data_IF_597522607673
#
_entry.id   IF_597522607673
#
_cell.length_a   1.000
_cell.length_b   1.000
_cell.length_c   1.000
_cell.angle_alpha   90.00
_cell.angle_beta   90.00
_cell.angle_gamma   90.00
#
_symmetry.space_group_name_H-M   'P 1'
#
loop_
_entity.id
_entity.type
_entity.pdbx_description
1 polymer ?
#
# COMPACT_ATOMS: atom_id res chain seq x y z
N UNK A 1 7.74 18.26 -18.23
CA UNK A 1 7.30 17.14 -18.85
C UNK A 1 7.46 15.95 -17.97
N UNK A 2 6.25 15.31 -17.68
CA UNK A 2 5.70 14.19 -16.80
C UNK A 2 7.18 13.07 -16.74
N UNK A 3 7.33 12.56 -16.33
CA UNK A 3 8.02 11.03 -16.13
C UNK A 3 7.92 9.98 -15.37
N UNK A 4 6.56 10.40 -14.41
CA UNK A 4 6.52 9.72 -13.67
C UNK A 4 4.65 9.98 -13.04
N UNK A 5 3.67 8.69 -12.66
CA UNK A 5 2.66 8.64 -12.48
C UNK A 5 2.21 7.88 -11.15
N UNK A 6 1.98 7.96 -10.13
CA UNK A 6 1.96 7.00 -8.87
C UNK A 6 0.16 7.32 -9.06
N UNK A 7 -0.42 5.41 -8.58
CA UNK A 7 -2.00 5.72 -8.47
C UNK A 7 -2.40 4.75 -7.34
N UNK A 8 -2.89 5.29 -6.23
CA UNK A 8 -3.52 4.43 -4.97
C UNK A 8 -4.40 3.81 -6.23
N UNK A 9 -5.04 2.57 -5.43
CA UNK A 9 -6.16 1.29 -6.09
C UNK A 9 -7.06 1.81 -5.51
N UNK A 10 -7.53 1.19 -3.97
CA UNK A 10 -8.61 1.26 -3.68
C UNK A 10 -9.33 2.41 -3.26
N UNK A 11 -10.70 2.80 -3.78
CA UNK A 11 -11.21 3.71 -4.19
C UNK A 11 -10.36 4.95 -4.91
N UNK A 12 -9.90 4.93 -5.79
CA UNK A 12 -8.83 5.32 -6.52
C UNK A 12 -8.99 4.67 -8.05
N UNK A 13 -8.79 3.45 -8.25
CA UNK A 13 -8.48 2.80 -10.06
C UNK A 13 -9.57 1.94 -9.46
N UNK A 14 -9.57 1.26 -8.36
CA UNK A 14 -10.67 0.47 -8.06
C UNK A 14 -12.00 1.25 -7.95
N UNK A 15 -12.61 1.43 -8.32
CA UNK A 15 -14.12 2.23 -7.73
C UNK A 15 -14.88 1.52 -7.46
N UNK A 16 -15.82 1.40 -6.67
CA UNK A 16 -17.41 0.57 -6.14
C UNK A 16 -16.80 -0.63 -5.56
N UNK A 17 -15.78 -0.66 -5.46
CA UNK A 17 -15.11 -1.98 -4.53
C UNK A 17 -14.77 -3.28 -5.58
N UNK A 18 -14.33 -2.51 -6.74
CA UNK A 18 -14.12 -3.34 -8.14
C UNK A 18 -12.90 -4.28 -7.39
N UNK A 19 -12.90 -5.53 -7.51
CA UNK A 19 -11.91 -6.84 -7.63
C UNK A 19 -11.03 -6.73 -8.58
N UNK A 20 -10.98 -6.11 -9.91
CA UNK A 20 -10.41 -6.30 -11.05
C UNK A 20 -10.34 -4.80 -11.73
N UNK A 21 -9.02 -4.26 -12.78
CA UNK A 21 -9.10 -3.42 -13.49
C UNK A 21 -9.38 -3.81 -14.49
N UNK A 22 -10.51 -2.54 -15.15
CA UNK A 22 -10.83 -2.34 -16.69
C UNK A 22 -9.63 -2.82 -17.22
N UNK A 23 -9.32 -3.26 -18.57
CA UNK A 23 -8.70 -3.62 -19.91
C UNK A 23 -8.35 -2.36 -20.22
N UNK A 24 -9.26 -0.88 -20.36
CA UNK A 24 -8.82 0.19 -20.75
C UNK A 24 -7.30 0.62 -20.13
N UNK A 25 -7.08 0.64 -18.35
CA UNK A 25 -5.95 0.99 -17.87
C UNK A 25 -4.61 0.38 -18.28
N UNK A 26 -4.87 -1.09 -18.35
CA UNK A 26 -3.35 -1.45 -18.73
C UNK A 26 -2.91 -0.94 -20.12
N UNK A 27 -4.16 -0.86 -21.09
CA UNK A 27 -3.85 0.32 -22.33
C UNK A 27 -3.04 1.42 -22.41
N UNK A 28 -3.62 2.73 -21.41
CA UNK A 28 -3.38 3.70 -20.70
C UNK A 28 -1.43 3.64 -20.50
N UNK A 29 -1.51 2.45 -19.14
CA UNK A 29 0.08 2.51 -18.75
C UNK A 29 0.53 1.80 -19.82
N UNK A 30 0.25 1.14 -20.73
CA UNK A 30 1.65 0.73 -21.73
C UNK A 30 1.69 2.01 -22.91
N UNK A 31 0.14 2.46 -22.98
CA UNK A 31 1.07 4.10 -23.79
C UNK A 31 1.77 5.00 -23.13
N UNK A 32 1.54 5.45 -21.77
CA UNK A 32 2.60 5.94 -21.06
C UNK A 32 4.12 5.72 -20.84
N UNK A 33 4.35 4.30 -21.00
CA UNK A 33 5.18 3.78 -20.68
C UNK A 33 6.08 3.93 -22.08
N UNK A 34 5.26 3.73 -23.27
CA UNK A 34 5.80 4.08 -24.61
C UNK A 34 6.17 5.89 -24.78
N UNK A 35 5.53 6.62 -23.86
CA UNK A 35 6.26 7.66 -23.89
C UNK A 35 7.31 7.90 -22.90
N UNK A 36 7.74 6.95 -22.10
CA UNK A 36 8.95 6.98 -20.96
C UNK A 36 8.37 7.54 -19.60
N UNK A 37 6.95 7.49 -19.55
CA UNK A 37 6.97 7.79 -18.42
C UNK A 37 5.97 6.51 -17.49
N UNK A 38 6.62 6.33 -16.26
CA UNK A 38 6.71 5.24 -15.13
C UNK A 38 5.77 5.66 -14.76
N UNK A 39 4.83 4.23 -14.76
CA UNK A 39 3.67 3.99 -14.37
C UNK A 39 4.19 3.33 -12.85
N UNK A 40 3.43 3.88 -11.59
CA UNK A 40 3.48 3.12 -9.76
C UNK A 40 2.53 3.00 -8.99
N UNK A 41 1.65 1.82 -9.16
CA UNK A 41 1.09 1.37 -8.42
C UNK A 41 1.32 1.11 -6.56
N UNK A 42 0.17 2.18 -5.86
CA UNK A 42 0.52 2.74 -4.58
C UNK A 42 -0.09 2.29 -3.84
N UNK A 43 0.16 1.15 -2.84
CA UNK A 43 -1.65 0.55 -2.13
C UNK A 43 -0.71 -0.34 -0.68
N UNK A 44 -1.73 -0.35 0.11
CA UNK A 44 -1.54 -1.05 1.52
C UNK A 44 -1.62 -2.41 1.68
N UNK A 45 -1.83 -3.07 0.07
CA UNK A 45 -2.04 -4.22 -0.57
C UNK A 45 -0.95 -4.92 -0.52
N UNK A 46 -0.82 -6.61 -0.33
CA UNK A 46 0.39 -7.34 -0.47
C UNK A 46 1.00 -7.00 -1.81
N UNK A 47 2.37 -7.03 -2.00
CA UNK A 47 2.80 -7.13 -3.44
C UNK A 47 2.24 -8.30 -4.36
N UNK A 48 2.10 -9.72 -4.06
CA UNK A 48 1.88 -10.63 -4.89
C UNK A 48 -0.01 -10.37 -5.26
N UNK A 49 -0.56 -9.95 -4.31
CA UNK A 49 -1.86 -9.12 -4.69
C UNK A 49 -1.72 -8.04 -5.62
N UNK A 50 -0.76 -7.10 -6.02
CA UNK A 50 -0.71 -6.16 -6.85
C UNK A 50 -0.42 -6.51 -7.89
N UNK A 51 0.61 -7.56 -7.90
CA UNK A 51 1.33 -8.18 -9.03
C UNK A 51 0.27 -9.13 -9.73
N UNK A 52 -0.83 -9.77 -9.60
CA UNK A 52 -2.10 -10.95 -9.87
C UNK A 52 -2.96 -9.84 -10.46
N UNK A 53 -3.53 -8.63 -9.50
CA UNK A 53 -4.36 -7.56 -10.17
C UNK A 53 -3.32 -6.74 -11.34
N UNK A 54 -2.31 -6.53 -11.59
CA UNK A 54 -1.69 -5.51 -12.90
C UNK A 54 -1.22 -6.96 -13.63
N UNK A 55 -1.50 -8.67 -13.54
CA UNK A 55 -1.02 -9.18 -14.17
C UNK A 55 -1.00 -9.35 -15.79
N UNK A 56 -1.48 -8.73 -16.37
CA UNK A 56 -1.08 -7.88 -18.30
C UNK A 56 -0.13 -7.03 -18.19
N UNK A 57 0.28 -5.99 -17.39
CA UNK A 57 1.05 -5.26 -17.51
C UNK A 57 2.46 -5.52 -16.48
N UNK A 58 2.22 -6.51 -15.26
CA UNK A 58 2.81 -6.91 -14.27
C UNK A 58 4.26 -6.73 -14.16
N UNK A 59 5.21 -6.80 -15.46
CA UNK A 59 6.62 -6.55 -15.38
C UNK A 59 6.56 -5.23 -16.27
N UNK A 60 5.90 -4.07 -16.34
CA UNK A 60 5.99 -3.39 -17.15
C UNK A 60 6.42 -2.03 -16.73
N UNK A 61 5.26 -2.21 -15.35
CA UNK A 61 5.32 -1.14 -14.29
C UNK A 61 5.85 -1.20 -12.98
N UNK A 62 5.84 -0.46 -12.07
CA UNK A 62 6.69 -0.25 -10.23
C UNK A 62 5.45 -0.55 -9.30
N UNK A 63 5.70 -0.78 -8.12
CA UNK A 63 4.88 -0.74 -6.73
C UNK A 63 5.65 -0.33 -5.86
N UNK A 64 4.63 0.47 -4.96
CA UNK A 64 5.00 0.32 -3.43
C UNK A 64 3.73 -0.26 -3.13
N UNK A 65 3.76 -0.98 -2.38
CA UNK A 65 3.23 -1.64 -1.21
C UNK A 65 3.24 -1.78 0.03
N UNK A 66 2.36 -2.54 0.54
CA UNK A 66 2.35 -2.53 2.02
C UNK A 66 2.05 -1.01 2.63
N UNK A 67 1.43 0.09 2.07
CA UNK A 67 1.21 1.22 3.26
C UNK A 67 2.77 1.93 2.64
N UNK A 68 3.41 1.70 1.57
CA UNK A 68 5.26 1.96 0.98
C UNK A 68 6.25 1.24 2.33
N UNK A 69 5.91 0.09 2.68
CA UNK A 69 7.15 -0.59 3.16
C UNK A 69 8.01 -1.21 1.59
N UNK A 70 7.36 -1.79 1.22
CA UNK A 70 8.57 -2.33 -0.14
C UNK A 70 8.10 -1.20 -0.97
N UNK A 71 9.06 -1.02 -2.13
CA UNK A 71 8.76 -0.47 -3.17
C UNK A 71 10.00 -1.63 -3.96
N UNK A 72 9.29 -2.10 -5.35
CA UNK A 72 9.60 -2.88 -5.91
C UNK A 72 9.76 -2.37 -7.42
N UNK A 73 10.88 -2.60 -8.23
CA UNK A 73 11.21 -1.68 -9.80
C UNK A 73 11.30 -2.69 -10.63
N UNK A 74 10.49 -2.91 -11.66
CA UNK A 74 10.31 -3.85 -12.56
C UNK A 74 10.96 -5.33 -11.73
N UNK A 75 10.48 -5.56 -10.87
CA UNK A 75 10.70 -6.74 -10.40
C UNK A 75 11.74 -7.42 -8.98
N UNK A 76 12.54 -5.69 -9.33
CA UNK A 76 13.66 -5.53 -8.30
C UNK A 76 13.23 -4.86 -7.18
N UNK A 77 13.88 -5.33 -6.02
CA UNK A 77 13.33 -4.64 -4.85
C UNK A 77 13.97 -3.34 -4.70
N UNK A 78 13.77 -2.26 -4.58
CA UNK A 78 13.99 -1.04 -4.72
C UNK A 78 14.84 -0.63 -3.09
N UNK A 79 13.35 -0.95 -1.84
CA UNK A 79 13.90 -0.55 -0.60
C UNK A 79 12.91 -1.86 -0.02
N UNK A 80 13.06 -2.24 0.70
CA UNK A 80 12.29 -3.16 1.71
C UNK A 80 12.20 -1.91 3.11
N UNK A 81 11.70 -1.61 4.25
CA UNK A 81 11.48 -1.71 5.29
C UNK A 81 11.05 -2.66 6.58
N UNK A 82 11.89 -3.10 7.44
CA UNK A 82 10.92 -3.91 8.09
C UNK A 82 11.22 -4.12 9.83
N UNK A 83 10.29 -4.24 10.64
CA UNK A 83 10.56 -4.12 11.95
C UNK A 83 12.37 -4.95 12.26
N UNK A 84 12.79 -4.21 13.17
CA UNK A 84 13.50 -4.41 14.22
C UNK A 84 13.14 -6.06 14.70
N UNK A 85 13.93 -7.03 14.45
CA UNK A 85 13.75 -8.59 15.21
C UNK A 85 13.33 -8.57 16.84
N UNK A 86 13.59 -7.90 17.43
CA UNK A 86 13.84 -7.62 18.82
C UNK A 86 12.01 -7.43 19.19
N UNK A 87 11.26 -5.76 18.44
CA UNK A 87 10.22 -5.45 18.91
C UNK A 87 9.27 -5.89 18.27
N UNK A 88 9.57 -6.82 16.53
CA UNK A 88 8.74 -7.83 16.30
C UNK A 88 8.46 -9.10 17.18
N UNK A 89 9.42 -9.48 17.70
CA UNK A 89 8.98 -10.20 18.83
C UNK A 89 8.41 -10.53 20.09
N UNK A 90 8.42 -8.92 20.82
CA UNK A 90 7.74 -8.46 21.22
C UNK A 90 6.46 -7.91 20.83
N UNK A 91 5.87 -7.61 19.92
CA UNK A 91 4.79 -7.05 19.38
C UNK A 91 4.11 -8.76 19.62
N UNK A 92 4.37 -9.70 18.58
CA UNK A 92 3.93 -10.81 18.43
C UNK A 92 4.14 -11.72 19.83
N UNK A 93 4.78 -11.72 20.70
CA UNK A 93 4.50 -12.40 22.13
C UNK A 93 2.95 -11.90 22.70
N UNK A 94 3.05 -10.42 22.47
CA UNK A 94 1.82 -9.87 23.25
C UNK A 94 0.70 -9.78 22.98
N UNK A 95 0.85 -10.52 21.52
CA UNK A 95 -0.62 -11.14 20.53
C UNK A 95 -0.95 -12.58 20.87
N UNK A 96 -0.14 -12.71 21.19
CA UNK A 96 0.07 -14.75 21.98
C UNK A 96 -0.54 -14.71 23.28
N UNK A 97 -0.43 -13.80 23.72
CA UNK A 97 -0.65 -13.72 25.37
C UNK A 97 -2.33 -13.08 25.45
N UNK A 98 -2.63 -12.89 24.25
CA UNK A 98 -4.22 -12.61 23.82
C UNK A 98 -4.71 -13.87 23.49
N UNK A 99 -5.65 -14.42 24.74
CA UNK A 99 -6.27 -15.45 24.65
C UNK A 99 -7.10 -15.23 23.22
N UNK A 100 -8.03 -14.45 22.68
CA UNK A 100 -8.55 -13.88 21.46
C UNK A 100 -8.42 -13.39 20.40
N UNK A 101 -7.03 -12.93 20.24
CA UNK A 101 -6.27 -12.21 19.34
C UNK A 101 -5.48 -13.45 18.88
N UNK A 102 -5.57 -12.88 17.09
CA UNK A 102 -4.95 -13.61 15.92
C UNK A 102 -3.79 -12.95 15.38
N UNK A 103 -2.73 -13.27 14.79
CA UNK A 103 -1.88 -12.38 13.97
C UNK A 103 -1.28 -12.92 12.80
N UNK A 104 -1.06 -11.86 11.60
CA UNK A 104 -0.15 -12.06 10.57
C UNK A 104 1.13 -10.94 10.73
N UNK A 105 2.47 -11.64 10.03
CA UNK A 105 3.35 -11.03 9.96
C UNK A 105 3.80 -11.10 8.25
N UNK A 106 3.41 -9.48 7.39
CA UNK A 106 3.67 -9.68 5.70
C UNK A 106 5.51 -9.65 5.70
N UNK A 107 5.72 -10.53 5.20
CA UNK A 107 7.06 -10.17 4.17
C UNK A 107 6.40 -10.18 3.03
N UNK A 108 8.19 -9.67 2.29
CA UNK A 108 7.59 -9.90 0.86
C UNK A 108 6.46 -10.40 -0.26
N UNK A 109 6.93 -11.69 0.09
CA UNK A 109 5.69 -12.88 -1.02
C UNK A 109 4.65 -13.65 -0.21
N UNK A 110 4.66 -13.73 1.02
CA UNK A 110 3.91 -14.00 2.35
C UNK A 110 3.17 -13.53 2.86
N UNK A 111 2.67 -13.75 3.77
CA UNK A 111 2.08 -14.12 5.19
C UNK A 111 2.50 -14.59 6.04
N UNK A 112 3.78 -14.43 7.12
CA UNK A 112 3.64 -15.93 8.16
C UNK A 112 2.47 -15.75 9.19
N UNK A 113 2.05 -17.06 9.00
CA UNK A 113 0.99 -17.31 10.28
C UNK A 113 1.32 -18.18 11.16
N UNK A 114 0.80 -18.20 12.01
CA UNK A 114 0.65 -19.32 13.37
C UNK A 114 -0.94 -19.08 14.06
N UNK A 115 -1.46 -19.64 13.53
CA UNK A 115 -2.71 -19.18 13.94
C UNK A 115 -3.51 -20.11 15.07
N UNK A 116 -3.73 -19.90 15.86
CA UNK A 116 -4.56 -20.43 17.47
C UNK A 116 -5.68 -21.10 16.94
N UNK A 117 -6.47 -20.84 15.82
CA UNK A 117 -8.24 -21.42 15.75
C UNK A 117 -8.05 -21.55 13.86
N UNK A 118 -8.40 -22.84 14.10
CA UNK A 118 -9.05 -22.89 12.15
C UNK A 118 -9.75 -21.95 11.60
N UNK A 119 -11.05 -21.50 12.22
CA UNK A 119 -11.55 -20.15 12.08
C UNK A 119 -10.49 -19.49 11.10
N UNK A 120 -9.32 -19.04 11.95
CA UNK A 120 -8.32 -17.78 11.80
C UNK A 120 -7.63 -18.57 10.36
N UNK A 121 -7.52 -19.30 10.45
CA UNK A 121 -6.63 -20.41 9.17
C UNK A 121 -7.85 -20.22 8.08
N UNK A 122 -8.85 -20.81 8.38
CA UNK A 122 -9.51 -20.68 7.21
C UNK A 122 -9.93 -19.20 7.09
N UNK A 123 -10.11 -18.42 7.51
CA UNK A 123 -10.30 -16.79 7.15
C UNK A 123 -9.38 -16.41 6.22
N UNK A 124 -7.89 -16.58 6.25
CA UNK A 124 -7.10 -16.18 5.90
C UNK A 124 -6.64 -16.65 4.48
N UNK A 125 -6.92 -18.26 4.44
CA UNK A 125 -6.98 -19.10 2.97
C UNK A 125 -8.17 -18.62 2.29
N UNK A 126 -9.29 -18.22 2.72
CA UNK A 126 -10.35 -18.91 1.99
C UNK A 126 -11.35 -17.50 1.63
N UNK A 127 -11.24 -16.34 2.74
CA UNK A 127 -11.75 -15.05 2.65
C UNK A 127 -10.38 -13.86 2.23
N UNK A 128 -9.41 -14.10 3.32
CA UNK A 128 -8.56 -12.57 3.03
C UNK A 128 -7.35 -13.25 1.44
N UNK A 129 -7.18 -14.48 1.34
CA UNK A 129 -6.89 -14.85 0.06
C UNK A 129 -5.52 -14.55 -0.23
N UNK A 130 -4.65 -14.17 0.56
CA UNK A 130 -2.85 -13.80 0.62
C UNK A 130 -2.49 -14.58 0.50
N UNK A 131 -0.93 -15.08 0.19
CA UNK A 131 -0.28 -16.01 0.10
C UNK A 131 0.27 -15.97 1.40
N UNK A 132 0.25 -17.40 1.91
CA UNK A 132 0.35 -17.39 3.42
C UNK A 132 1.88 -18.71 3.42
N UNK A 133 2.26 -18.68 4.62
CA UNK A 133 3.58 -19.28 4.71
C UNK A 133 3.21 -19.63 6.34
N UNK A 134 2.78 -21.16 6.73
CA UNK A 134 2.35 -21.16 8.08
C UNK A 134 3.71 -22.24 8.99
N UNK A 135 3.83 -21.07 10.20
CA UNK A 135 5.34 -21.67 10.88
C UNK A 135 4.98 -21.72 12.40
N UNK A 136 5.31 -22.38 13.42
CA UNK A 136 4.97 -22.96 14.62
C UNK A 136 6.06 -22.43 15.43
N UNK A 137 7.10 -21.41 15.37
CA UNK A 137 7.65 -20.58 16.02
C UNK A 137 8.31 -19.40 15.07
N UNK A 138 9.07 -18.31 15.84
CA UNK A 138 9.08 -16.85 15.58
C UNK A 138 10.30 -17.33 14.95
N UNK A 139 11.40 -18.47 15.23
CA UNK A 139 12.60 -18.68 14.46
C UNK A 139 12.10 -18.89 13.16
N UNK A 140 11.25 -19.64 12.98
CA UNK A 140 10.58 -20.38 11.50
C UNK A 140 10.33 -19.04 10.32
N UNK A 141 10.28 -17.79 11.07
CA UNK A 141 10.11 -16.07 10.29
C UNK A 141 11.39 -15.63 10.12
N UNK A 142 11.52 -16.36 8.90
CA UNK A 142 13.23 -15.70 8.43
C UNK A 142 13.09 -14.88 7.61
N UNK A 143 11.85 -14.51 6.56
CA UNK A 143 12.09 -13.37 6.08
C UNK A 143 12.12 -12.11 6.98
N UNK A 144 12.19 -10.72 6.05
CA UNK A 144 11.97 -9.67 7.09
C UNK A 144 10.35 -9.36 7.05
N UNK A 145 10.05 -8.84 8.61
CA UNK A 145 8.82 -8.31 8.70
C UNK A 145 8.32 -6.96 8.11
N UNK A 146 8.01 -6.70 7.20
CA UNK A 146 7.67 -5.76 7.14
C UNK A 146 5.97 -4.84 7.78
N UNK A 147 4.67 -5.40 8.12
CA UNK A 147 4.15 -5.12 8.67
C UNK A 147 3.86 -6.25 9.35
N UNK A 148 3.29 -5.93 10.78
CA UNK A 148 2.59 -6.89 11.81
C UNK A 148 1.33 -6.50 11.85
N UNK A 149 0.30 -7.60 11.86
CA UNK A 149 -1.45 -7.02 12.35
C UNK A 149 -1.55 -8.07 12.86
N UNK A 150 -2.60 -7.70 14.37
CA UNK A 150 -3.62 -8.14 15.10
C UNK A 150 -4.53 -8.31 14.46
N UNK A 151 -5.91 -9.33 14.77
CA UNK A 151 -7.20 -9.62 14.60
C UNK A 151 -7.97 -10.33 15.50
N UNK A 152 -8.82 -9.65 16.15
CA UNK A 152 -9.91 -9.75 17.21
C UNK A 152 -10.85 -10.07 16.27
N UNK A 153 -11.41 -11.61 16.11
CA UNK A 153 -12.71 -11.65 15.56
C UNK A 153 -14.00 -11.36 16.14
N UNK A 154 -13.91 -10.70 17.46
CA UNK A 154 -15.22 -10.35 18.32
C UNK A 154 -15.09 -8.98 17.89
N UNK A 155 -14.56 -8.23 17.06
CA UNK A 155 -14.23 -6.46 16.56
C UNK A 155 -13.49 -5.91 17.89
N UNK A 156 -12.64 -4.85 17.11
CA UNK A 156 -11.98 -4.02 18.00
C UNK A 156 -12.74 -3.42 19.02
N UNK A 157 -12.71 -2.98 20.08
CA UNK A 157 -13.00 -2.09 21.08
C UNK A 157 -12.20 -0.88 21.16
N UNK A 158 -12.95 0.19 21.47
CA UNK A 158 -11.88 1.34 22.16
C UNK A 158 -11.18 1.14 23.27
N UNK A 159 -11.03 0.38 24.22
CA UNK A 159 -10.32 -0.66 25.22
C UNK A 159 -9.06 -1.09 24.52
N UNK A 160 -9.12 -1.92 23.49
CA UNK A 160 -8.43 -2.96 22.48
C UNK A 160 -7.64 -2.24 22.23
N UNK A 161 -8.21 -0.81 21.16
CA UNK A 161 -7.02 -0.28 20.58
C UNK A 161 -6.32 0.56 21.40
N UNK A 162 -7.01 0.83 22.75
CA UNK A 162 -5.88 1.78 23.18
C UNK A 162 -5.12 0.96 24.10
N UNK A 163 -5.24 0.11 24.12
CA UNK A 163 -4.43 -1.07 24.81
C UNK A 163 -3.35 -0.88 24.07
N UNK A 164 -3.12 -1.67 22.84
CA UNK A 164 -2.00 -1.52 21.98
C UNK A 164 -1.45 -0.33 21.32
N UNK A 165 -2.12 0.93 21.38
CA UNK A 165 -1.59 2.02 21.37
C UNK A 165 -0.61 2.37 22.27
N UNK A 166 -1.36 2.46 23.31
CA UNK A 166 -0.43 2.39 24.45
C UNK A 166 1.12 1.96 24.30
N UNK A 167 0.79 0.62 24.40
CA UNK A 167 1.98 -0.23 24.38
C UNK A 167 3.33 0.02 23.49
N UNK A 168 2.88 -0.14 22.42
CA UNK A 168 3.76 -0.04 20.96
C UNK A 168 3.33 1.46 20.41
N UNK A 169 2.79 2.12 20.30
CA UNK A 169 2.67 3.61 19.40
C UNK A 169 4.17 4.42 20.06
N UNK A 170 4.80 4.38 20.99
CA UNK A 170 6.10 5.20 21.27
C UNK A 170 7.62 4.17 20.03
N UNK A 171 7.11 2.99 19.78
CA UNK A 171 7.95 2.05 19.00
C UNK A 171 7.69 2.06 17.46
N UNK A 172 6.18 2.32 16.88
CA UNK A 172 6.13 2.41 15.76
C UNK A 172 4.56 2.94 15.77
N UNK A 173 4.09 2.85 14.30
CA UNK A 173 2.75 3.79 13.83
C UNK A 173 1.62 2.34 14.01
N UNK A 174 0.62 2.15 15.20
CA UNK A 174 -0.42 1.72 15.59
C UNK A 174 -2.12 2.02 14.91
N UNK A 175 -2.27 1.46 14.01
CA UNK A 175 -3.68 2.11 13.30
C UNK A 175 -4.59 1.36 13.32
N UNK A 176 -6.14 1.42 13.33
CA UNK A 176 -7.27 0.27 12.95
C UNK A 176 -6.99 -0.12 11.10
N UNK A 177 -6.97 -1.21 10.93
CA UNK A 177 -7.76 -1.30 9.75
C UNK A 177 -8.82 -2.53 9.41
N UNK A 178 -9.99 -1.95 9.25
CA UNK A 178 -11.43 -2.27 9.90
C UNK A 178 -11.89 -2.23 10.75
N UNK A 179 -12.67 -3.17 11.27
CA UNK A 179 -13.29 -3.23 12.63
C UNK A 179 -12.54 -4.64 13.58
N UNK A 180 -11.56 -5.15 12.64
CA UNK A 180 -11.04 -6.41 13.59
C UNK A 180 -9.62 -6.53 13.11
N UNK A 181 -8.84 -5.53 12.53
CA UNK A 181 -7.42 -5.77 12.54
C UNK A 181 -7.07 -4.14 12.92
N UNK A 182 -5.93 -4.15 13.76
CA UNK A 182 -5.00 -3.35 14.55
C UNK A 182 -3.41 -3.76 13.32
N UNK A 183 -2.94 -2.44 12.91
CA UNK A 183 -1.54 -3.00 12.03
C UNK A 183 -0.89 -2.05 12.97
N UNK A 184 0.67 -2.87 12.99
CA UNK A 184 1.61 -2.33 13.38
C UNK A 184 2.62 -2.13 11.79
N UNK A 185 2.77 -0.77 12.07
CA UNK A 185 3.85 -0.32 10.57
C UNK A 185 5.40 0.30 11.33
N UNK A 186 6.52 -0.19 11.03
CA UNK A 186 7.39 0.77 11.37
C UNK A 186 7.42 2.54 11.21
N UNK A 187 8.11 3.48 11.73
CA UNK A 187 8.10 4.44 11.74
C UNK A 187 8.57 5.05 10.53
N UNK A 188 8.02 5.92 10.14
CA UNK A 188 8.89 6.20 8.45
C UNK A 188 7.81 6.04 7.73
N UNK A 189 7.63 5.03 7.45
CA UNK A 189 7.06 4.10 6.29
C UNK A 189 5.47 4.63 6.05
N UNK A 190 5.56 4.87 4.85
CA UNK A 190 4.08 5.31 3.63
C UNK A 190 4.67 5.46 2.59
N UNK A 191 3.43 5.68 1.87
CA UNK A 191 3.02 5.87 0.44
C UNK A 191 4.47 6.62 -0.67
N UNK A 192 4.68 8.03 0.14
CA UNK A 192 5.45 8.97 -0.26
C UNK A 192 7.25 8.59 -0.39
N UNK A 193 7.23 7.92 0.89
CA UNK A 193 8.73 6.86 1.20
C UNK A 193 9.05 6.16 -0.61
N UNK A 194 8.06 5.64 -1.06
CA UNK A 194 7.94 4.88 -2.12
C UNK A 194 8.52 5.91 -3.58
N UNK A 195 7.71 7.06 -3.31
CA UNK A 195 7.89 7.78 -4.82
C UNK A 195 9.23 8.88 -4.58
N UNK A 196 9.79 9.57 -3.26
CA UNK A 196 10.92 9.49 -2.72
C UNK A 196 12.23 8.57 -3.60
N UNK A 197 11.91 7.57 -3.18
CA UNK A 197 13.26 6.64 -3.62
C UNK A 197 13.37 6.37 -4.88
N UNK A 198 12.17 6.26 -5.89
CA UNK A 198 12.12 6.60 -7.86
C UNK A 198 12.50 7.40 -7.85
N UNK A 199 11.55 8.68 -7.47
CA UNK A 199 12.55 10.16 -7.85
C UNK A 199 14.44 10.27 -7.27
N UNK A 200 14.53 9.75 -6.25
CA UNK A 200 16.03 9.93 -6.83
C UNK A 200 16.91 8.87 -7.56
N UNK A 201 15.75 7.62 -7.33
CA UNK A 201 16.83 6.20 -8.73
C UNK A 201 17.00 7.07 -9.89
N UNK A 202 16.06 7.83 -10.32
CA UNK A 202 15.49 8.14 -11.64
C UNK A 202 15.75 10.10 -12.26
N UNK A 203 16.29 10.39 -11.07
CA UNK A 203 16.70 11.89 -10.69
C UNK A 203 15.24 12.60 -11.77
N UNK A 204 14.53 12.01 -11.30
CA UNK A 204 12.81 12.54 -11.22
C UNK A 204 12.44 13.92 -10.17
N UNK A 205 12.23 15.10 -10.79
CA UNK A 205 12.02 16.43 -9.94
C UNK A 205 10.50 16.20 -9.41
N UNK A 206 9.50 16.28 -8.15
CA UNK A 206 8.37 16.86 -7.86
C UNK A 206 7.46 17.28 -8.93
N UNK A 207 7.91 17.84 -10.03
CA UNK A 207 7.36 18.73 -11.22
C UNK A 207 7.36 18.06 -11.92
N UNK A 208 8.04 16.71 -12.13
CA UNK A 208 8.01 15.71 -13.48
C UNK A 208 6.90 14.55 -12.74
N UNK A 209 6.14 14.57 -11.89
CA UNK A 209 5.29 13.52 -11.16
C UNK A 209 4.10 13.88 -11.03
N UNK A 210 2.85 13.09 -11.21
CA UNK A 210 1.39 12.98 -10.83
C UNK A 210 1.62 11.95 -9.83
N UNK A 211 0.21 12.32 -8.89
CA UNK A 211 -0.25 11.16 -8.48
C UNK A 211 -1.76 11.38 -7.73
N UNK A 212 -2.18 10.18 -7.54
CA UNK A 212 -3.28 10.07 -7.16
C UNK A 212 -3.93 9.45 -5.94
N UNK A 213 -5.10 9.79 -5.13
CA UNK A 213 -5.25 9.10 -3.88
C UNK A 213 -6.46 9.66 -3.55
N UNK A 214 -6.97 8.71 -2.24
CA UNK A 214 -8.73 9.14 -1.96
C UNK A 214 -8.64 8.82 -0.29
N UNK A 215 -7.57 8.12 0.42
CA UNK A 215 -7.63 8.14 1.45
C UNK A 215 -6.33 8.51 2.28
N UNK A 216 -6.91 8.74 4.01
CA UNK A 216 -5.62 9.70 4.69
C UNK A 216 -4.16 9.05 4.46
N UNK A 217 -4.13 7.84 4.33
CA UNK A 217 -2.45 7.40 3.98
C UNK A 217 -2.03 7.96 2.36
N UNK A 218 -2.96 8.77 1.51
CA UNK A 218 -1.79 8.97 0.26
C UNK A 218 -1.83 10.59 0.46
N UNK A 219 -2.05 11.17 1.42
CA UNK A 219 -2.01 12.50 2.06
C UNK A 219 -0.24 13.08 1.51
N UNK A 220 0.72 12.07 2.19
CA UNK A 220 2.04 12.43 1.99
C UNK A 220 2.16 12.23 0.67
N UNK A 221 1.89 10.99 -0.27
CA UNK A 221 1.90 10.67 -1.41
C UNK A 221 1.51 11.76 -2.48
N UNK A 222 0.31 12.30 -1.82
CA UNK A 222 -0.12 13.59 -2.78
C UNK A 222 0.99 14.91 -2.76
N UNK A 223 1.17 14.79 -1.66
CA UNK A 223 2.13 15.83 -1.62
C UNK A 223 3.86 15.70 -2.20
N UNK A 224 3.90 14.55 -1.79
CA UNK A 224 5.08 14.36 -2.55
C UNK A 224 5.61 14.46 -3.96
N UNK A 225 4.72 15.39 -4.31
CA UNK A 225 4.48 15.53 -6.21
C UNK A 225 3.92 16.77 -6.33
N UNK A 226 4.57 17.60 -6.73
CA UNK A 226 3.66 18.80 -7.94
C UNK A 226 1.90 18.94 -8.15
N UNK A 227 1.83 17.73 -8.69
CA UNK A 227 0.57 17.53 -9.50
C UNK A 227 -0.18 16.31 -8.19
N UNK A 228 -0.72 16.53 -7.21
CA UNK A 228 -1.22 15.25 -6.59
C UNK A 228 -2.78 15.53 -6.62
N UNK A 229 -3.61 14.66 -6.65
CA UNK A 229 -4.76 14.41 -7.02
C UNK A 229 -5.79 14.00 -6.17
N UNK A 230 -6.43 14.49 -5.45
CA UNK A 230 -7.44 14.03 -5.17
C UNK A 230 -8.52 13.38 -5.51
N UNK A 231 -9.39 12.19 -5.04
CA UNK A 231 -10.29 12.02 -5.60
C UNK A 231 -11.79 12.72 -4.72
N UNK A 232 -12.42 13.29 -6.11
CA UNK A 232 -13.46 14.07 -5.91
C UNK A 232 -14.80 13.20 -4.38
N UNK A 233 -14.53 12.27 -4.28
CA UNK A 233 -15.52 11.41 -3.38
C UNK A 233 -14.50 11.53 -1.89
N UNK A 234 -13.23 11.79 -1.92
CA UNK A 234 -12.69 11.79 -0.88
C UNK A 234 -12.82 12.37 0.20
N UNK A 235 -12.55 12.03 1.34
CA UNK A 235 -12.73 12.93 2.56
C UNK A 235 -12.37 14.15 2.24
N UNK A 236 -12.51 15.33 3.73
CA UNK A 236 -12.15 16.90 3.43
C UNK A 236 -10.43 16.86 3.35
N UNK A 237 -10.24 15.99 4.43
CA UNK A 237 -8.53 16.16 4.96
C UNK A 237 -7.85 16.05 3.72
N UNK A 238 -8.34 15.07 2.98
CA UNK A 238 -7.56 14.12 1.62
C UNK A 238 -7.58 15.40 0.38
N UNK A 239 -8.65 16.12 -0.22
CA UNK A 239 -8.93 17.12 -0.79
C UNK A 239 -8.13 18.48 -0.42
N UNK A 240 -8.24 18.69 0.79
CA UNK A 240 -7.15 20.32 1.22
C UNK A 240 -5.60 20.26 1.29
N UNK A 241 -5.10 18.27 1.07
CA UNK A 241 -3.99 17.92 0.63
C UNK A 241 -3.71 18.27 -0.38
N UNK A 242 -4.18 19.11 -1.50
CA UNK A 242 -4.32 18.95 -3.02
C UNK A 242 -4.41 20.30 -3.11
N UNK A 243 -4.55 20.62 -4.59
CA UNK A 243 -5.17 22.02 -5.07
C UNK A 243 -5.58 21.04 -6.40
N UNK A 244 -5.79 19.72 -6.88
CA UNK A 244 -6.05 19.31 -8.07
C UNK A 244 -7.06 17.81 -7.09
N UNK A 245 -8.57 17.47 -8.63
CA UNK A 245 -9.30 16.88 -7.80
C UNK A 245 -10.06 16.12 -9.25
N UNK A 246 -10.09 14.68 -9.00
CA UNK A 246 -10.65 14.25 -10.39
C UNK A 246 -11.89 13.22 -9.92
N UNK A 247 -12.75 12.92 -10.93
CA UNK A 247 -13.44 11.68 -10.75
C UNK A 247 -13.09 10.39 -10.45
N UNK A 248 -12.24 10.36 -11.48
CA UNK A 248 -11.41 8.71 -12.40
C UNK A 248 -10.23 9.78 -12.77
N UNK A 249 -9.45 8.82 -12.91
CA UNK A 249 -7.69 8.29 -13.20
C UNK A 249 -7.62 8.42 -14.64
N UNK A 250 -8.53 7.56 -15.25
CA UNK A 250 -7.84 7.58 -16.63
C UNK A 250 -8.46 8.66 -17.68
N UNK A 251 -9.50 9.42 -17.33
CA UNK A 251 -9.25 10.85 -18.07
C UNK A 251 -8.28 12.02 -18.48
N UNK A 252 -7.39 11.51 -17.11
CA UNK A 252 -6.47 12.22 -16.77
C UNK A 252 -5.38 11.59 -17.56
N UNK A 253 -5.30 10.38 -17.11
CA UNK A 253 -4.07 9.95 -17.95
C UNK A 253 -4.26 9.72 -19.58
N UNK A 254 -5.55 9.68 -20.42
CA UNK A 254 -5.58 9.91 -21.46
C UNK A 254 -5.09 11.21 -22.18
N UNK A 255 -5.41 12.18 -21.14
CA UNK A 255 -5.38 13.62 -22.02
C UNK A 255 -3.75 14.11 -21.79
N UNK A 256 -2.74 13.63 -20.51
CA UNK A 256 -1.23 13.26 -20.53
C UNK A 256 -0.63 12.61 -21.55
N UNK A 257 -1.78 11.30 -22.05
CA UNK A 257 -1.04 10.82 -23.18
C UNK A 257 -1.14 11.33 -24.79
N UNK A 258 -2.13 12.02 -24.56
CA UNK A 258 -2.87 13.19 -25.73
C UNK A 258 -1.47 14.12 -26.47
N UNK A 259 -1.36 15.12 -24.77
CA UNK A 259 -0.37 15.96 -24.33
C UNK A 259 1.11 15.47 -24.93
N UNK A 260 1.90 14.29 -25.01
CA UNK A 260 2.54 13.57 -24.83
C UNK A 260 3.44 13.82 -23.65
N UNK A 261 2.88 13.73 -22.73
CA UNK A 261 3.73 14.34 -20.95
C UNK A 261 3.71 15.74 -20.65
N UNK A 262 3.26 16.71 -21.77
CA UNK A 262 2.81 18.16 -20.96
C UNK A 262 1.74 18.21 -19.98
N UNK A 263 2.12 18.40 -19.29
CA UNK A 263 1.01 18.78 -17.81
C UNK A 263 0.20 20.24 -18.24
N UNK A 264 0.71 21.34 -18.79
CA UNK A 264 0.19 22.68 -18.81
C UNK A 264 -1.00 21.81 -19.93
N UNK A 265 -0.97 20.91 -20.72
CA UNK A 265 -2.39 20.81 -21.32
C UNK A 265 -3.35 19.90 -20.77
N UNK A 266 -3.39 19.32 -19.39
CA UNK A 266 -3.82 18.61 -18.78
C UNK A 266 -4.91 18.86 -17.55
N UNK A 267 -4.53 20.00 -16.73
CA UNK A 267 -4.69 20.75 -15.63
C UNK A 267 -5.46 22.20 -16.36
#
# INVERSE_FOLDING_TARGET
>A
MIKLVASDLDGTLLLHKAQSLPEEIFSLIRQLEELGIMFVAASGRQYPNMTKLFAPVASEISYISENGALAVDHGEVLYQDSFDRKLAGEIISAILEKKDAEFTCSAKDYHYLMPKTKRFHDHMLYEVKNECRFVNSMEGMTAPIMKLAVFEPAGLTEESVKYWMDRFGKECVVVTSGNEWIDFIPFGTNKAKGIREYQKRYHISPEECIAFGDEYNDIEMLKAVKYGFAMEHSKEGVRAATSYMTKQVEPVLEKLIRAKGKIEEVI
#
